data_IF_160375780313
#
_entry.id   IF_160375780313
#
_cell.length_a   1.000
_cell.length_b   1.000
_cell.length_c   1.000
_cell.angle_alpha   90.00
_cell.angle_beta   90.00
_cell.angle_gamma   90.00
#
_symmetry.space_group_name_H-M   'P 1'
#
loop_
_entity.id
_entity.type
_entity.pdbx_description
1 polymer ?
#
# COMPACT_ATOMS: atom_id res chain seq x y z
N UNK A 1 43.25 23.17 -26.27
CA UNK A 1 43.84 22.06 -25.72
C UNK A 1 43.12 21.61 -24.48
N UNK A 2 41.99 20.58 -24.91
CA UNK A 2 41.40 19.84 -23.57
C UNK A 2 41.77 18.54 -23.32
N UNK A 3 41.88 18.82 -21.50
CA UNK A 3 42.37 17.34 -20.89
C UNK A 3 41.42 16.77 -20.38
N UNK A 4 41.77 15.70 -21.15
CA UNK A 4 41.07 14.52 -20.95
C UNK A 4 41.52 13.91 -19.59
N UNK A 5 40.20 14.03 -18.62
CA UNK A 5 41.10 13.37 -17.15
C UNK A 5 40.43 12.12 -17.38
N UNK A 6 41.79 11.09 -17.43
CA UNK A 6 41.74 9.55 -17.57
C UNK A 6 41.72 9.35 -15.19
N UNK A 7 41.23 8.17 -15.30
CA UNK A 7 41.20 7.96 -14.18
C UNK A 7 42.39 6.70 -14.07
N UNK A 8 42.93 6.57 -12.59
CA UNK A 8 44.40 5.76 -12.74
C UNK A 8 44.26 3.85 -13.34
N UNK A 9 42.93 3.82 -13.74
CA UNK A 9 42.70 2.62 -14.08
C UNK A 9 42.14 2.98 -15.98
N UNK A 10 42.62 3.76 -16.43
CA UNK A 10 42.76 3.58 -17.87
C UNK A 10 41.55 4.33 -18.42
N UNK A 11 40.48 4.20 -18.24
CA UNK A 11 38.84 3.90 -18.73
C UNK A 11 38.65 5.69 -18.56
N UNK A 12 37.67 5.84 -19.77
CA UNK A 12 37.38 7.14 -20.34
C UNK A 12 36.36 7.56 -19.22
N UNK A 13 36.14 8.86 -18.96
CA UNK A 13 35.21 9.02 -18.24
C UNK A 13 33.96 9.36 -18.76
N UNK A 14 33.04 8.49 -19.06
CA UNK A 14 31.63 9.05 -20.07
C UNK A 14 31.15 9.82 -19.32
N UNK A 15 30.97 11.18 -19.39
CA UNK A 15 30.03 12.28 -18.74
C UNK A 15 28.40 11.72 -19.04
N UNK A 16 28.30 10.99 -17.73
CA UNK A 16 26.96 10.38 -18.39
C UNK A 16 25.69 11.89 -18.52
N UNK A 17 25.41 12.16 -19.35
CA UNK A 17 24.21 13.39 -19.45
C UNK A 17 23.09 13.11 -17.84
N UNK A 18 23.17 13.64 -17.09
CA UNK A 18 21.91 13.51 -15.99
C UNK A 18 20.55 14.05 -17.06
N UNK A 19 20.14 12.72 -17.46
CA UNK A 19 18.59 13.41 -17.97
C UNK A 19 17.84 13.61 -16.46
N UNK A 20 17.62 14.97 -16.66
CA UNK A 20 16.56 15.82 -15.24
C UNK A 20 15.34 15.09 -15.92
N UNK A 21 14.80 13.81 -14.78
CA UNK A 21 13.75 13.51 -14.96
C UNK A 21 13.13 14.77 -14.30
N UNK A 22 11.87 15.23 -14.21
CA UNK A 22 11.40 16.26 -13.56
C UNK A 22 10.92 15.10 -11.34
N UNK A 23 11.21 15.95 -10.86
CA UNK A 23 10.60 15.42 -9.32
C UNK A 23 9.04 15.11 -10.28
N UNK A 24 9.16 13.48 -9.55
CA UNK A 24 7.46 13.44 -9.26
C UNK A 24 7.31 13.85 -7.85
N UNK A 25 5.99 15.38 -8.24
CA UNK A 25 5.77 15.33 -6.95
C UNK A 25 5.34 14.70 -6.30
N UNK A 26 5.43 14.86 -4.47
CA UNK A 26 4.97 13.52 -4.14
C UNK A 26 3.61 14.22 -3.44
N UNK A 27 2.55 13.96 -4.26
CA UNK A 27 1.43 14.29 -3.92
C UNK A 27 0.38 13.95 -2.98
N UNK A 28 0.77 12.44 -2.98
CA UNK A 28 0.65 11.26 -2.07
C UNK A 28 1.31 11.38 -0.68
N UNK A 29 1.89 12.28 -0.65
CA UNK A 29 2.70 12.42 0.86
C UNK A 29 1.72 13.65 1.43
N UNK A 30 1.16 14.41 0.47
CA UNK A 30 0.26 15.88 1.06
C UNK A 30 -1.18 15.27 1.60
N UNK A 31 -1.63 14.13 1.34
CA UNK A 31 -2.37 13.62 1.99
C UNK A 31 -2.73 13.11 2.49
N UNK A 32 -1.51 12.89 3.28
CA UNK A 32 -1.11 12.31 4.71
C UNK A 32 -0.94 12.96 5.97
N UNK A 33 -0.99 14.34 5.16
CA UNK A 33 -0.36 15.65 6.14
C UNK A 33 -1.70 16.68 6.52
N UNK A 34 -2.78 16.57 5.64
CA UNK A 34 -3.82 17.87 5.33
C UNK A 34 -4.79 17.57 6.20
N UNK A 35 -4.85 16.58 6.83
CA UNK A 35 -5.28 16.18 8.13
C UNK A 35 -6.13 16.87 10.04
N UNK A 36 -4.55 17.95 9.83
CA UNK A 36 -4.13 18.29 11.06
C UNK A 36 -4.39 19.84 10.47
N UNK A 37 -6.03 20.37 10.14
CA UNK A 37 -6.29 21.57 10.73
C UNK A 37 -7.88 22.10 10.33
N UNK A 38 -8.75 21.37 10.32
CA UNK A 38 -9.99 22.19 10.57
C UNK A 38 -11.23 21.83 11.52
N UNK A 39 -11.35 22.73 12.08
CA UNK A 39 -12.41 22.58 13.21
C UNK A 39 -13.77 21.80 12.93
N UNK A 40 -13.82 20.36 13.10
CA UNK A 40 -14.50 19.38 12.96
C UNK A 40 -14.52 18.06 13.08
N UNK A 41 -15.60 17.18 13.81
CA UNK A 41 -15.22 16.65 14.52
C UNK A 41 -14.68 15.78 13.59
N UNK A 42 -14.05 14.99 14.03
CA UNK A 42 -13.14 13.62 13.83
C UNK A 42 -14.16 12.51 13.11
N UNK A 43 -13.87 11.73 12.22
CA UNK A 43 -14.86 10.59 11.36
C UNK A 43 -15.53 9.75 12.39
N UNK A 44 -16.39 9.60 13.37
CA UNK A 44 -16.92 8.95 14.27
C UNK A 44 -16.22 7.53 14.43
N UNK A 45 -15.58 7.06 15.34
CA UNK A 45 -14.91 5.79 15.28
C UNK A 45 -15.50 4.36 14.75
N UNK A 46 -17.12 4.73 14.54
CA UNK A 46 -17.64 4.06 13.98
C UNK A 46 -17.74 3.89 12.45
N UNK A 47 -17.54 4.84 11.87
CA UNK A 47 -17.66 5.42 10.41
C UNK A 47 -15.85 5.04 10.15
N UNK A 48 -15.17 5.12 10.68
CA UNK A 48 -13.56 4.53 9.90
C UNK A 48 -14.08 3.34 10.08
N UNK A 49 -14.74 2.53 11.21
CA UNK A 49 -14.01 0.89 11.17
C UNK A 49 -15.20 0.23 10.18
N UNK A 50 -16.37 1.30 9.65
CA UNK A 50 -17.18 0.57 8.32
C UNK A 50 -16.22 0.59 6.99
N UNK A 51 -15.63 1.79 7.08
CA UNK A 51 -14.57 2.28 6.03
C UNK A 51 -13.36 1.03 5.98
N UNK A 52 -12.84 0.69 6.96
CA UNK A 52 -12.01 -0.41 7.10
C UNK A 52 -12.73 -1.48 6.89
N UNK A 53 -13.49 -2.43 6.93
CA UNK A 53 -14.47 -3.19 6.60
C UNK A 53 -14.86 -3.47 5.13
N UNK A 54 -14.63 -2.25 5.15
CA UNK A 54 -14.94 -2.18 3.24
C UNK A 54 -14.04 -2.31 2.40
N UNK A 55 -12.78 -1.92 2.88
CA UNK A 55 -11.64 -1.68 2.43
C UNK A 55 -10.95 -3.11 2.33
N UNK A 56 -10.78 -3.59 3.69
CA UNK A 56 -10.51 -5.03 4.01
C UNK A 56 -11.19 -6.15 2.65
N UNK A 57 -12.54 -6.33 2.72
CA UNK A 57 -13.00 -6.77 1.70
C UNK A 57 -12.97 -6.76 0.21
N UNK A 58 -12.44 -5.22 -0.14
CA UNK A 58 -11.84 -4.66 -1.85
C UNK A 58 -10.35 -5.60 -1.58
N UNK A 59 -9.25 -5.46 -0.35
CA UNK A 59 -8.43 -6.16 -0.67
C UNK A 59 -8.43 -7.15 -0.91
N UNK A 60 -9.17 -8.28 0.06
CA UNK A 60 -9.64 -9.61 0.03
C UNK A 60 -9.74 -10.48 -1.49
N UNK A 61 -11.18 -9.52 -2.37
CA UNK A 61 -10.84 -9.63 -3.64
C UNK A 61 -10.10 -9.70 -4.21
N UNK A 62 -9.61 -8.32 -4.28
CA UNK A 62 -7.90 -8.52 -5.34
C UNK A 62 -6.84 -9.53 -5.05
N UNK A 63 -6.88 -9.96 -3.95
CA UNK A 63 -6.23 -11.09 -3.66
C UNK A 63 -6.45 -12.68 -4.39
N UNK A 64 -7.54 -12.54 -4.15
CA UNK A 64 -8.14 -13.92 -4.88
C UNK A 64 -8.04 -13.86 -6.36
N UNK A 65 -7.89 -12.83 -7.25
CA UNK A 65 -7.78 -12.68 -8.42
C UNK A 65 -6.61 -12.86 -8.23
N UNK A 66 -5.59 -12.27 -8.15
CA UNK A 66 -3.85 -12.53 -8.06
C UNK A 66 -3.86 -14.18 -7.52
N UNK A 67 -4.56 -14.76 -7.01
CA UNK A 67 -3.87 -16.57 -6.91
C UNK A 67 -4.65 -16.83 -8.01
N UNK A 68 -5.85 -16.66 -8.47
CA UNK A 68 -6.64 -16.99 -9.43
C UNK A 68 -5.38 -17.11 -10.82
N UNK A 69 -5.05 -15.60 -10.79
CA UNK A 69 -3.91 -15.46 -12.17
C UNK A 69 -2.58 -15.86 -11.71
N UNK A 70 -2.05 -16.23 -10.46
CA UNK A 70 -0.51 -17.28 -10.61
C UNK A 70 -0.98 -18.71 -10.83
N UNK A 71 -2.19 -19.25 -10.37
CA UNK A 71 -2.22 -20.53 -10.44
C UNK A 71 -2.49 -20.61 -12.07
N UNK A 72 -3.20 -19.81 -12.87
CA UNK A 72 -2.86 -19.57 -14.39
C UNK A 72 -1.97 -19.87 -15.10
N UNK A 73 -0.58 -19.12 -14.62
CA UNK A 73 0.79 -19.01 -14.83
C UNK A 73 1.51 -20.28 -14.07
N UNK A 74 0.93 -21.22 -13.38
CA UNK A 74 2.33 -21.94 -12.66
C UNK A 74 3.17 -21.34 -11.16
N UNK A 75 2.52 -20.34 -11.05
CA UNK A 75 3.55 -19.47 -10.06
C UNK A 75 3.29 -20.06 -8.76
N UNK A 76 3.50 -21.05 -8.15
CA UNK A 76 3.53 -21.95 -7.13
C UNK A 76 3.78 -20.94 -5.88
N UNK A 77 5.52 -20.51 -5.92
CA UNK A 77 5.57 -20.01 -5.02
C UNK A 77 5.00 -18.35 -4.56
N UNK A 78 4.56 -18.02 -5.47
CA UNK A 78 3.59 -16.53 -5.07
C UNK A 78 2.08 -17.07 -4.91
N UNK A 79 1.39 -18.38 -5.56
CA UNK A 79 0.37 -18.48 -4.90
C UNK A 79 0.12 -18.68 -3.52
N UNK A 80 1.16 -19.48 -2.94
CA UNK A 80 1.31 -19.66 -1.42
C UNK A 80 1.09 -18.55 -0.55
N UNK A 81 1.92 -17.51 -1.48
CA UNK A 81 2.33 -16.17 -0.51
C UNK A 81 1.00 -15.15 -0.44
N UNK A 82 0.32 -15.52 -1.83
CA UNK A 82 -1.11 -14.94 -1.79
C UNK A 82 -1.83 -15.99 -0.92
N UNK A 83 -1.96 -16.86 -0.83
CA UNK A 83 -3.13 -17.53 -0.27
C UNK A 83 -2.84 -17.40 1.29
N UNK A 84 -1.52 -17.45 2.05
CA UNK A 84 -1.69 -17.03 3.12
C UNK A 84 -2.02 -15.72 3.63
N UNK A 85 -1.91 -14.94 2.76
CA UNK A 85 -2.02 -13.04 2.61
C UNK A 85 -3.96 -12.74 2.71
N UNK A 86 -4.34 -13.81 2.00
CA UNK A 86 -5.76 -13.82 1.53
C UNK A 86 -6.63 -14.32 3.32
N UNK A 87 -5.59 -15.72 3.47
CA UNK A 87 -6.18 -15.99 4.79
C UNK A 87 -6.33 -14.85 5.66
N UNK A 88 -5.04 -14.69 6.03
CA UNK A 88 -4.73 -13.49 7.40
C UNK A 88 -5.63 -12.35 6.86
N UNK A 89 -5.88 -11.83 5.70
CA UNK A 89 -7.27 -10.62 5.30
C UNK A 89 -8.60 -11.21 5.80
N UNK A 90 -9.32 -12.36 5.09
CA UNK A 90 -10.16 -12.97 5.96
C UNK A 90 -10.14 -13.00 7.88
N UNK A 91 -9.25 -12.71 7.85
CA UNK A 91 -8.89 -12.97 10.04
C UNK A 91 -8.72 -11.54 10.23
N UNK A 92 -7.95 -10.70 9.48
CA UNK A 92 -8.90 -9.41 10.11
C UNK A 92 -10.06 -8.79 10.06
N UNK A 93 -10.13 -9.03 8.77
CA UNK A 93 -11.78 -8.68 8.43
C UNK A 93 -12.78 -9.43 9.55
N UNK A 94 -12.50 -10.54 10.12
CA UNK A 94 -13.59 -10.95 11.10
C UNK A 94 -13.06 -10.56 12.17
N UNK A 95 -12.34 -9.93 12.77
CA UNK A 95 -11.69 -9.36 13.99
C UNK A 95 -12.32 -8.38 13.78
N UNK A 96 -12.19 -7.35 12.48
CA UNK A 96 -12.63 -5.88 12.68
C UNK A 96 -14.37 -5.78 12.89
N UNK A 97 -15.27 -7.06 12.27
CA UNK A 97 -16.30 -7.10 12.25
C UNK A 97 -16.67 -6.98 13.77
N UNK A 98 -16.14 -8.17 14.29
CA UNK A 98 -15.84 -8.76 15.85
C UNK A 98 -16.23 -7.32 16.73
N UNK A 99 -15.11 -6.66 16.31
CA UNK A 99 -14.80 -5.09 17.17
C UNK A 99 -15.84 -4.24 16.83
N UNK A 100 -16.67 -4.18 15.63
CA UNK A 100 -17.97 -3.02 15.23
C UNK A 100 -19.02 -3.67 15.74
N UNK A 101 -19.27 -5.13 16.42
CA UNK A 101 -20.26 -5.29 16.80
C UNK A 101 -20.69 -5.67 18.18
N UNK A 102 -19.31 -5.58 19.56
CA UNK A 102 -18.99 -5.24 20.40
C UNK A 102 -18.96 -3.73 20.52
N UNK A 103 -19.14 -2.90 19.68
CA UNK A 103 -18.79 -1.60 20.19
C UNK A 103 -20.95 -0.86 20.20
N UNK A 104 -21.26 -1.70 18.96
CA UNK A 104 -22.48 -1.16 18.99
C UNK A 104 -23.78 -1.97 19.93
N UNK A 105 -23.02 -3.28 20.77
CA UNK A 105 -23.97 -3.45 22.07
C UNK A 105 -23.71 -2.62 22.53
N UNK A 106 -22.92 -2.25 23.25
CA UNK A 106 -22.13 -1.37 24.20
C UNK A 106 -22.92 -0.59 24.09
N UNK A 107 -23.02 0.09 22.93
CA UNK A 107 -24.39 1.80 22.72
C UNK A 107 -25.28 1.34 23.07
N UNK A 108 -26.19 0.47 23.02
CA UNK A 108 -27.66 0.21 23.43
C UNK A 108 -28.18 -0.58 24.39
N UNK A 109 -27.18 -0.62 25.31
CA UNK A 109 -27.25 -0.74 27.05
C UNK A 109 -27.17 0.16 27.90
#
# INVERSE_FOLDING_TARGET
MNRDRKNSFGRRQTRAGMSSVPPTTDECLLAARSYHSTDEAGPTRQEQTKGRVEALGFIICRIDELRQMAASHGLETLGRLLEVAFTESCDALRRERASTQADEATRQA
#
